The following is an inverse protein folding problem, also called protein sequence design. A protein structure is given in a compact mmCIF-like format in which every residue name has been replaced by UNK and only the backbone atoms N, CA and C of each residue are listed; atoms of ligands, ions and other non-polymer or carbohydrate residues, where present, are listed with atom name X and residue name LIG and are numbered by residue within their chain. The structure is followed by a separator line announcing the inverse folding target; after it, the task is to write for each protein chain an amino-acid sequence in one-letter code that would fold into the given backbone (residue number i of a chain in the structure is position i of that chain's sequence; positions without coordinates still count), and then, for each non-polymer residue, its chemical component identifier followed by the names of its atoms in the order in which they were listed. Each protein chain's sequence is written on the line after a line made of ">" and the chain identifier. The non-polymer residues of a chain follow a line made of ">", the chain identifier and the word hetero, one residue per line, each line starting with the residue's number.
data_IF_714589904329
#
_entry.id   IF_714589904329
#
_cell.length_a   1.000
_cell.length_b   1.000
_cell.length_c   1.000
_cell.angle_alpha   90.00
_cell.angle_beta   90.00
_cell.angle_gamma   90.00
#
_symmetry.space_group_name_H-M   'P 1'
#
loop_
_entity.id
_entity.type
_entity.pdbx_description
1 polymer ?
#
# COMPACT_ATOMS: atom_id res chain seq x y z
N UNK A 1 2.50 0.32 -19.76
CA UNK A 1 2.20 0.85 -18.57
C UNK A 1 1.03 0.34 -17.85
N UNK A 2 -0.02 -0.17 -18.56
CA UNK A 2 -1.06 -0.68 -17.70
C UNK A 2 -0.33 -1.75 -16.82
N UNK A 3 0.14 -2.33 -17.39
CA UNK A 3 0.40 -4.04 -16.36
C UNK A 3 1.53 -3.34 -14.94
N UNK A 4 2.50 -1.85 -15.49
CA UNK A 4 2.86 -1.57 -14.45
C UNK A 4 2.30 -1.07 -13.31
N UNK A 5 0.47 -0.19 -13.63
CA UNK A 5 0.06 -0.03 -12.75
C UNK A 5 -0.63 -0.86 -12.31
N UNK A 6 -0.97 -2.07 -12.61
CA UNK A 6 -1.69 -3.09 -12.11
C UNK A 6 -0.73 -3.80 -11.06
N UNK A 7 0.68 -3.74 -11.54
CA UNK A 7 1.62 -4.17 -10.21
C UNK A 7 1.82 -3.13 -9.20
N UNK A 8 2.07 -2.06 -9.82
CA UNK A 8 2.08 -1.10 -8.21
C UNK A 8 0.75 -0.70 -7.85
N UNK A 9 -0.72 -1.29 -7.85
CA UNK A 9 -1.93 -1.03 -6.80
C UNK A 9 -1.83 -2.23 -6.10
N UNK A 10 -1.60 -3.61 -7.15
CA UNK A 10 -1.88 -4.97 -6.15
C UNK A 10 -0.72 -5.42 -5.24
N UNK A 11 0.82 -4.99 -5.73
CA UNK A 11 1.80 -5.67 -4.56
C UNK A 11 2.16 -5.19 -3.24
N UNK A 12 1.43 -3.60 -3.20
CA UNK A 12 1.37 -3.34 -1.82
C UNK A 12 -0.23 -4.03 -0.97
N UNK A 13 -0.74 -4.10 -2.03
CA UNK A 13 -2.53 -4.74 -1.22
C UNK A 13 -2.66 -6.16 -1.03
N UNK A 14 -2.07 -7.00 -2.02
CA UNK A 14 -1.96 -8.67 -2.31
C UNK A 14 -0.97 -8.83 -2.08
N UNK A 15 0.18 -9.00 -0.58
CA UNK A 15 1.28 -9.55 -0.18
C UNK A 15 0.92 -10.70 0.21
N UNK A 16 2.08 -11.59 0.59
CA UNK A 16 2.41 -12.68 1.13
C UNK A 16 1.50 -12.72 2.94
N UNK A 17 2.73 -11.47 3.58
CA UNK A 17 2.02 -11.73 4.82
C UNK A 17 0.88 -10.65 5.49
N UNK A 18 0.23 -9.87 4.01
CA UNK A 18 -1.02 -9.45 4.28
C UNK A 18 -1.94 -10.70 4.39
N UNK A 19 -2.30 -11.61 3.47
CA UNK A 19 -3.16 -12.50 3.36
C UNK A 19 -2.74 -14.08 4.45
N UNK A 20 -1.16 -14.05 5.06
CA UNK A 20 -1.74 -14.75 5.89
C UNK A 20 -1.97 -14.55 7.42
N UNK A 21 -1.71 -12.75 7.95
CA UNK A 21 -2.49 -11.85 8.63
C UNK A 21 -4.16 -12.12 8.46
N UNK A 22 -4.38 -11.72 7.34
CA UNK A 22 -5.80 -11.84 7.11
C UNK A 22 -6.29 -13.15 7.17
N UNK A 23 -6.07 -14.24 6.86
CA UNK A 23 -6.18 -16.05 6.78
C UNK A 23 -6.60 -16.37 8.67
N UNK A 24 -5.25 -15.75 9.03
CA UNK A 24 -5.41 -15.86 10.62
C UNK A 24 -6.20 -15.16 11.50
N UNK A 25 -6.61 -13.82 11.38
CA UNK A 25 -7.49 -13.12 12.13
C UNK A 25 -8.76 -12.86 11.34
N UNK A 26 -9.59 -12.83 9.90
CA UNK A 26 -10.54 -12.65 9.85
C UNK A 26 -10.76 -14.04 8.96
N UNK A 27 -10.27 -15.34 8.91
CA UNK A 27 -10.47 -16.32 7.95
C UNK A 27 -11.02 -16.46 7.15
N UNK A 28 -10.42 -17.28 6.51
CA UNK A 28 -11.01 -17.93 4.83
C UNK A 28 -11.61 -17.16 3.65
N UNK A 29 -12.90 -16.90 4.49
CA UNK A 29 -13.71 -16.07 3.51
C UNK A 29 -13.59 -14.80 3.01
N UNK A 30 -13.28 -13.83 4.40
CA UNK A 30 -12.73 -12.52 4.43
C UNK A 30 -11.32 -12.64 3.43
N UNK A 31 -10.52 -13.48 3.85
CA UNK A 31 -9.28 -13.35 2.84
C UNK A 31 -9.30 -13.81 1.27
N UNK A 32 -10.11 -14.41 1.38
CA UNK A 32 -10.74 -14.85 -0.31
C UNK A 32 -11.34 -13.81 -1.06
N UNK A 33 -11.86 -12.84 -0.02
CA UNK A 33 -12.45 -12.08 -0.78
C UNK A 33 -11.51 -10.60 -1.08
N UNK A 34 -10.78 -10.73 -0.27
CA UNK A 34 -9.35 -9.72 -0.07
C UNK A 34 -8.03 -9.98 -1.40
N UNK A 35 -8.24 -11.07 -1.37
CA UNK A 35 -7.17 -11.62 -2.73
C UNK A 35 -8.10 -11.28 -4.21
N UNK A 36 -9.27 -11.54 -3.90
CA UNK A 36 -10.06 -11.22 -5.16
C UNK A 36 -10.47 -9.85 -5.78
N UNK A 37 -10.48 -9.52 -4.60
CA UNK A 37 -10.89 -7.92 -5.12
C UNK A 37 -9.60 -6.82 -5.08
N UNK A 38 -8.50 -7.02 -4.60
CA UNK A 38 -7.04 -6.88 -4.54
C UNK A 38 -6.49 -7.13 -5.89
N UNK A 39 -6.57 -8.04 -6.89
CA UNK A 39 -6.57 -8.44 -8.07
C UNK A 39 -7.52 -7.74 -8.99
N UNK A 40 -8.64 -8.03 -8.70
CA UNK A 40 -9.61 -7.23 -9.44
C UNK A 40 -9.15 -5.54 -9.75
N UNK A 41 -9.11 -4.90 -8.21
CA UNK A 41 -8.85 -3.73 -8.74
C UNK A 41 -7.50 -2.99 -9.07
N UNK A 42 -6.28 -3.99 -8.91
CA UNK A 42 -5.31 -3.87 -10.19
C UNK A 42 -5.45 -4.04 -11.48
N UNK A 43 -5.84 -4.90 -11.76
CA UNK A 43 -6.67 -5.81 -13.25
C UNK A 43 -7.71 -4.63 -13.87
N UNK A 44 -8.72 -3.77 -13.13
CA UNK A 44 -9.39 -2.80 -13.50
C UNK A 44 -8.62 -1.60 -13.51
N UNK A 45 -7.75 -1.15 -12.36
CA UNK A 45 -7.17 -0.15 -12.56
C UNK A 45 -6.02 0.08 -13.29
N UNK A 46 -5.40 -0.67 -13.53
CA UNK A 46 -3.95 -0.94 -14.19
C UNK A 46 -4.68 -1.03 -15.93
N UNK A 47 -5.66 -1.28 -16.17
CA UNK A 47 -6.83 -0.69 -17.21
C UNK A 47 -6.91 0.42 -17.76
N UNK A 48 -7.33 0.81 -16.95
CA UNK A 48 -8.03 2.28 -16.76
C UNK A 48 -7.26 3.02 -16.67
N UNK A 49 -6.11 3.09 -16.32
CA UNK A 49 -4.60 4.14 -16.27
C UNK A 49 -4.01 3.54 -17.50
N UNK A 50 -4.14 2.53 -18.21
CA UNK A 50 -3.28 2.39 -18.98
C UNK A 50 -4.35 3.17 -20.38
N UNK A 51 -5.39 3.45 -20.63
CA UNK A 51 -6.12 3.97 -20.87
C UNK A 51 -6.04 5.67 -21.29
N UNK A 52 -5.18 6.23 -20.35
CA UNK A 52 -5.18 7.62 -20.24
C UNK A 52 -3.97 7.91 -20.79
N UNK A 53 -3.11 7.55 -21.70
CA UNK A 53 -2.19 7.53 -21.89
C UNK A 53 -0.86 8.73 -21.42
N UNK A 54 -0.95 7.96 -20.45
CA UNK A 54 0.24 8.52 -19.12
C UNK A 54 1.55 8.51 -19.11
N UNK A 55 2.01 8.05 -20.46
CA UNK A 55 3.75 8.29 -20.92
C UNK A 55 4.38 9.69 -20.59
N UNK A 56 3.72 10.68 -20.76
CA UNK A 56 3.96 11.77 -21.04
C UNK A 56 4.16 12.50 -19.56
N UNK A 57 3.40 11.84 -18.59
CA UNK A 57 3.91 12.39 -17.06
C UNK A 57 4.53 11.71 -16.53
N UNK A 58 5.42 10.55 -16.60
CA UNK A 58 6.70 9.97 -16.31
C UNK A 58 7.95 10.67 -15.94
N UNK A 59 8.61 10.55 -15.18
CA UNK A 59 10.01 11.60 -14.53
C UNK A 59 10.95 11.19 -16.21
N UNK A 60 11.81 12.15 -16.41
CA UNK A 60 12.44 12.45 -17.12
C UNK A 60 13.54 11.17 -17.15
N UNK A 61 13.83 11.06 -15.91
CA UNK A 61 14.59 9.49 -15.65
C UNK A 61 13.91 8.16 -15.92
N UNK A 62 12.78 8.08 -15.49
CA UNK A 62 12.20 6.82 -16.16
C UNK A 62 11.90 7.07 -17.51
N UNK A 63 11.67 7.80 -18.43
CA UNK A 63 11.62 8.06 -19.70
C UNK A 63 13.25 7.72 -20.59
N UNK A 64 13.75 8.22 -19.89
CA UNK A 64 15.61 8.02 -20.17
C UNK A 64 15.79 6.34 -20.01
N UNK A 65 15.67 5.84 -19.08
CA UNK A 65 15.75 4.38 -18.96
C UNK A 65 15.21 3.80 -19.92
N UNK A 66 13.84 4.03 -20.35
CA UNK A 66 13.03 2.82 -21.13
C UNK A 66 13.50 3.31 -22.54
N UNK A 67 13.80 4.62 -23.43
CA UNK A 67 14.60 4.72 -24.15
C UNK A 67 16.44 4.43 -24.21
N UNK A 68 17.14 3.44 -23.13
CA UNK A 68 18.55 3.00 -22.77
C UNK A 68 18.10 1.71 -23.15
N UNK A 69 17.28 0.81 -22.42
CA UNK A 69 16.75 -0.46 -22.45
C UNK A 69 16.65 -0.67 -23.94
N UNK A 70 15.70 0.35 -24.63
CA UNK A 70 15.34 -0.16 -26.33
C UNK A 70 16.41 -0.32 -27.04
N UNK A 71 17.71 1.01 -26.86
CA UNK A 71 18.59 0.84 -27.21
C UNK A 71 19.52 -0.07 -27.07
N UNK A 72 20.02 -0.46 -25.57
CA UNK A 72 21.01 -2.08 -24.61
C UNK A 72 19.96 -3.19 -25.03
N UNK A 73 19.92 -3.55 -26.19
CA UNK A 73 19.21 -4.89 -26.24
C UNK A 73 20.29 -6.37 -25.90
N UNK A 74 21.66 -5.53 -25.96
CA UNK A 74 22.24 -7.00 -25.70
C UNK A 74 23.25 -6.27 -24.89
N UNK A 75 24.34 -7.48 -24.03
CA UNK A 75 25.19 -7.24 -23.09
C UNK A 75 24.64 -6.89 -21.43
N UNK A 76 23.43 -7.64 -21.06
CA UNK A 76 23.89 -7.91 -19.66
C UNK A 76 24.85 -9.34 -19.24
N UNK A 77 25.86 -8.81 -19.11
CA UNK A 77 26.83 -9.71 -18.65
C UNK A 77 26.36 -9.93 -17.02
N UNK A 78 26.11 -11.23 -16.69
CA UNK A 78 25.68 -11.88 -15.66
C UNK A 78 27.04 -11.87 -14.78
N UNK A 79 27.87 -11.33 -14.05
CA UNK A 79 29.26 -11.50 -13.14
C UNK A 79 28.01 -12.78 -11.60
N UNK A 80 28.90 -14.00 -12.82
CA UNK A 80 28.90 -15.49 -12.05
C UNK A 80 29.37 -15.44 -10.41
N UNK A 81 29.01 -13.98 -9.43
CA UNK A 81 29.55 -14.13 -8.14
C UNK A 81 28.80 -15.48 -7.45
N UNK A 82 29.58 -16.05 -6.84
CA UNK A 82 28.71 -17.39 -5.59
C UNK A 82 28.33 -16.86 -4.70
N UNK A 83 27.47 -17.14 -3.88
CA UNK A 83 26.69 -16.79 -2.84
C UNK A 83 27.06 -16.56 -1.88
N UNK A 84 28.52 -17.44 -1.25
CA UNK A 84 29.69 -17.05 -0.33
C UNK A 84 30.26 -16.32 -0.24
N UNK A 85 30.50 -15.45 -2.17
CA UNK A 85 31.05 -14.03 -2.09
C UNK A 85 30.26 -13.46 -1.86
N UNK A 86 28.99 -13.48 -1.90
CA UNK A 86 28.04 -12.05 -2.30
C UNK A 86 28.05 -11.54 -0.69
N UNK A 87 27.94 -12.96 -0.03
CA UNK A 87 27.44 -12.74 1.54
C UNK A 87 28.07 -11.65 2.86
N UNK A 88 29.12 -10.97 2.59
CA UNK A 88 29.75 -10.24 3.08
C UNK A 88 29.26 -8.84 2.65
N UNK A 89 28.75 -8.57 1.46
CA UNK A 89 28.08 -7.56 0.81
C UNK A 89 27.00 -7.27 0.76
N UNK A 90 26.08 -8.49 1.30
CA UNK A 90 24.68 -8.48 1.65
C UNK A 90 24.75 -8.03 3.20
N UNK A 91 25.58 -8.55 4.03
CA UNK A 91 25.32 -8.28 5.54
C UNK A 91 25.71 -7.03 5.21
N UNK A 92 26.79 -6.10 5.28
CA UNK A 92 27.10 -4.99 5.35
C UNK A 92 25.97 -3.63 4.56
N UNK A 93 25.47 -4.29 3.72
CA UNK A 93 24.77 -3.59 3.19
C UNK A 93 22.93 -3.46 3.55
N UNK A 94 23.12 -4.74 4.40
CA UNK A 94 21.70 -4.50 4.84
C UNK A 94 22.05 -4.21 6.32
N UNK A 95 23.44 -4.17 6.98
CA UNK A 95 23.13 -3.51 8.34
C UNK A 95 23.76 -1.68 8.17
N UNK A 96 23.84 -1.46 7.23
CA UNK A 96 24.04 0.22 6.56
C UNK A 96 22.82 0.56 6.28
N UNK A 97 21.80 -0.18 6.26
CA UNK A 97 20.15 0.09 5.94
C UNK A 97 19.72 0.37 7.02
N UNK A 98 19.88 -0.63 8.00
CA UNK A 98 19.47 -0.80 9.30
C UNK A 98 20.05 0.23 10.18
N UNK A 99 21.09 0.67 9.98
CA UNK A 99 21.69 1.64 10.70
C UNK A 99 21.22 3.13 10.13
N UNK A 100 20.58 3.25 8.96
CA UNK A 100 20.09 4.51 8.20
C UNK A 100 18.79 4.99 8.60
N UNK A 101 18.11 3.16 9.19
CA UNK A 101 16.72 3.65 9.36
C UNK A 101 16.43 3.95 10.75
N UNK A 102 17.40 3.14 11.47
CA UNK A 102 17.05 2.82 13.26
C UNK A 102 16.57 4.05 14.13
N UNK A 103 17.25 5.12 13.72
CA UNK A 103 16.69 6.30 14.14
C UNK A 103 15.22 6.78 13.90
N UNK A 104 15.33 6.81 12.70
CA UNK A 104 13.65 7.07 12.26
C UNK A 104 12.87 6.21 12.50
N UNK A 105 13.18 5.01 12.92
CA UNK A 105 11.98 3.51 13.50
C UNK A 105 11.69 4.62 14.95
N UNK A 106 13.04 4.61 15.72
CA UNK A 106 12.82 5.25 17.40
C UNK A 106 12.14 5.96 17.43
N UNK A 107 12.50 7.13 16.76
CA UNK A 107 11.38 8.45 16.35
C UNK A 107 9.95 7.65 16.59
N UNK A 108 9.96 7.07 15.50
CA UNK A 108 8.70 7.08 14.96
C UNK A 108 7.61 6.24 16.02
N UNK A 109 8.46 5.00 17.02
CA UNK A 109 8.12 3.75 17.83
C UNK A 109 7.28 5.68 18.79
N UNK A 110 8.54 5.94 19.26
CA UNK A 110 8.14 7.09 20.39
C UNK A 110 7.19 8.46 20.02
N UNK A 111 6.65 8.66 19.38
CA UNK A 111 5.35 9.70 18.71
C UNK A 111 4.27 8.57 18.70
N UNK A 112 4.33 6.80 18.07
CA UNK A 112 3.05 6.19 18.04
C UNK A 112 2.58 5.84 19.25
N UNK A 113 3.92 5.75 20.48
CA UNK A 113 4.01 5.25 21.38
C UNK A 113 3.16 6.95 22.55
N UNK A 114 3.28 7.66 22.73
CA UNK A 114 3.13 9.32 22.63
C UNK A 114 0.93 9.45 22.30
N UNK A 115 1.42 9.41 20.92
CA UNK A 115 -0.21 9.49 20.35
C UNK A 115 -0.99 8.14 21.14
N UNK A 116 -0.49 7.09 21.63
CA UNK A 116 -1.55 6.14 21.61
C UNK A 116 -2.10 6.20 23.18
N UNK A 117 -1.50 7.30 24.00
CA UNK A 117 -2.22 7.66 24.91
C UNK A 117 -2.83 9.22 25.15
N UNK A 118 -3.51 9.50 23.53
CA UNK A 118 -3.83 10.66 23.07
C UNK A 118 -5.25 10.72 22.44
N UNK A 119 -5.11 9.42 21.51
CA UNK A 119 -6.61 9.03 21.05
C UNK A 119 -7.39 7.96 21.61
N UNK A 120 -8.55 8.64 21.93
CA UNK A 120 -9.64 7.79 23.12
C UNK A 120 -10.15 6.69 22.42
N UNK A 121 -9.99 5.60 23.53
CA UNK A 121 -10.09 4.53 22.78
C UNK A 121 -11.46 4.26 21.98
N UNK A 122 -12.43 5.36 22.08
CA UNK A 122 -13.66 5.33 21.26
C UNK A 122 -13.72 6.09 19.95
N UNK A 123 -12.46 6.80 20.04
CA UNK A 123 -12.61 7.79 18.53
C UNK A 123 -12.90 7.31 17.22
N UNK A 124 -12.19 5.99 16.95
CA UNK A 124 -12.70 5.44 15.92
C UNK A 124 -14.09 4.98 15.80
N UNK A 125 -14.65 4.42 16.85
CA UNK A 125 -15.57 3.65 17.07
C UNK A 125 -16.97 4.81 17.10
N UNK A 126 -16.41 5.30 17.83
CA UNK A 126 -17.66 6.79 17.27
C UNK A 126 -17.64 7.58 16.45
N UNK A 127 -16.43 7.41 15.31
CA UNK A 127 -16.31 8.28 14.03
C UNK A 127 -16.86 7.74 12.98
N UNK A 128 -16.77 6.29 13.03
CA UNK A 128 -16.17 5.27 12.40
C UNK A 128 -17.28 3.89 12.16
N UNK A 129 -17.92 3.67 13.46
CA UNK A 129 -18.74 2.92 13.55
C UNK A 129 -20.32 3.00 13.86
N UNK A 130 -20.57 3.82 13.07
CA UNK A 130 -21.64 4.49 12.83
C UNK A 130 -22.88 3.63 11.68
N UNK A 131 -21.90 2.82 11.43
CA UNK A 131 -22.01 2.32 9.98
C UNK A 131 -23.18 3.00 8.41
N UNK A 132 -22.71 4.33 8.97
CA UNK A 132 -23.00 4.78 7.70
C UNK A 132 -22.20 5.01 6.41
N UNK A 133 -22.94 5.23 5.53
CA UNK A 133 -21.96 5.36 3.97
C UNK A 133 -21.10 5.96 4.02
N UNK A 134 -20.90 7.65 4.98
CA UNK A 134 -19.74 8.27 4.65
C UNK A 134 -18.69 7.56 5.78
N UNK A 135 -18.60 6.32 6.37
CA UNK A 135 -17.45 6.09 7.36
C UNK A 135 -16.77 5.57 6.45
N UNK A 136 -16.69 4.82 5.30
CA UNK A 136 -16.01 4.36 4.52
C UNK A 136 -14.53 5.49 3.99
N UNK A 137 -15.70 6.70 2.83
CA UNK A 137 -14.70 7.27 2.16
C UNK A 137 -13.97 8.57 3.67
N UNK A 138 -14.73 8.40 5.18
CA UNK A 138 -13.67 8.69 5.68
C UNK A 138 -12.72 8.51 6.15
N UNK A 139 -12.56 6.89 6.53
CA UNK A 139 -11.46 5.76 6.93
C UNK A 139 -10.88 5.91 5.78
N UNK A 140 -10.53 6.02 4.60
CA UNK A 140 -9.84 6.12 3.29
C UNK A 140 -9.13 7.63 3.48
N UNK A 141 -9.78 8.44 3.84
CA UNK A 141 -8.99 9.98 4.06
C UNK A 141 -7.99 10.21 5.23
N UNK A 142 -8.29 9.82 6.64
CA UNK A 142 -7.79 9.47 7.70
C UNK A 142 -6.68 8.23 7.62
N UNK A 143 -6.68 7.42 7.03
CA UNK A 143 -5.45 6.80 6.34
C UNK A 143 -4.13 7.12 5.96
N UNK A 144 -4.66 7.84 4.51
CA UNK A 144 -3.48 8.56 4.10
C UNK A 144 -2.59 9.13 4.79
N UNK A 145 -2.52 9.79 5.76
CA UNK A 145 -1.25 9.78 6.65
C UNK A 145 -0.80 9.08 7.47
N UNK A 146 -1.58 8.06 7.73
CA UNK A 146 -1.62 7.03 9.14
C UNK A 146 -0.38 6.11 7.78
N UNK A 147 1.07 6.30 7.76
CA UNK A 147 1.90 5.51 7.52
C UNK A 147 2.13 3.78 8.17
N UNK A 148 1.73 2.90 7.44
CA UNK A 148 2.14 1.32 8.08
C UNK A 148 2.18 0.47 7.16
N UNK A 149 3.02 -0.36 7.18
CA UNK A 149 2.95 -1.59 6.02
C UNK A 149 1.31 -2.56 6.53
N UNK A 150 1.36 -3.27 5.68
CA UNK A 150 0.39 -4.43 5.93
C UNK A 150 0.00 -4.82 7.05
N UNK A 151 1.71 -5.66 7.58
CA UNK A 151 1.79 -6.44 8.87
C UNK A 151 1.30 -5.65 9.98
N UNK A 152 1.95 -4.05 10.17
CA UNK A 152 1.56 -3.23 11.24
C UNK A 152 0.65 -3.00 11.10
N UNK A 153 -0.43 -2.75 10.19
CA UNK A 153 -2.11 -2.09 9.92
C UNK A 153 -2.94 -3.09 10.60
N UNK A 154 -2.55 -4.77 10.48
CA UNK A 154 -3.56 -5.61 10.89
C UNK A 154 -3.98 -5.56 11.76
N UNK A 155 -3.24 -5.77 12.71
CA UNK A 155 -3.59 -5.98 14.51
C UNK A 155 -4.15 -4.54 14.96
N UNK A 156 -3.96 -3.43 14.36
CA UNK A 156 -5.13 -2.21 14.53
C UNK A 156 -6.34 -2.37 13.87
N UNK A 157 -6.27 -2.72 12.55
CA UNK A 157 -7.99 -3.27 12.11
C UNK A 157 -8.48 -4.18 12.69
N UNK A 158 -7.83 -5.27 13.38
CA UNK A 158 -8.61 -6.09 14.16
C UNK A 158 -9.02 -5.55 15.56
N UNK A 159 -8.61 -4.45 15.90
CA UNK A 159 -8.92 -3.86 17.64
C UNK A 159 -10.34 -3.21 16.80
N UNK A 160 -10.12 -1.93 16.01
CA UNK A 160 -11.23 -1.15 15.09
C UNK A 160 -12.80 -2.54 15.33
N UNK A 161 -12.31 -3.51 14.40
CA UNK A 161 -13.41 -4.46 14.13
C UNK A 161 -13.87 -4.46 15.58
N UNK A 162 -13.09 -5.18 16.17
CA UNK A 162 -13.64 -5.76 17.92
C UNK A 162 -14.28 -4.14 18.66
N UNK A 163 -14.11 -3.57 18.30
CA UNK A 163 -14.66 -1.98 18.68
C UNK A 163 -16.30 -1.55 18.09
N UNK A 164 -16.32 -2.16 16.81
CA UNK A 164 -17.42 -2.36 16.51
C UNK A 164 -17.24 -1.46 15.17
N UNK A 165 -16.20 -1.11 14.54
CA UNK A 165 -16.27 -0.68 13.26
C UNK A 165 -16.68 -1.63 12.27
N UNK A 166 -17.16 -1.44 11.42
CA UNK A 166 -17.80 -2.33 10.22
C UNK A 166 -16.34 -2.73 9.68
N UNK A 167 -16.45 -4.22 9.33
CA UNK A 167 -15.02 -4.73 8.66
C UNK A 167 -14.72 -3.91 7.44
N UNK A 168 -16.06 -3.72 6.83
CA UNK A 168 -15.22 -2.74 4.79
C UNK A 168 -14.84 -1.44 5.18
N UNK A 169 -15.39 -1.38 6.13
CA UNK A 169 -14.55 0.43 6.91
C UNK A 169 -13.44 0.13 7.06
N UNK A 170 -12.72 -0.70 7.92
CA UNK A 170 -11.52 -1.33 8.38
C UNK A 170 -10.60 -1.57 7.50
N UNK A 171 -11.13 -2.67 6.66
CA UNK A 171 -10.53 -3.43 5.22
C UNK A 171 -9.85 -2.09 4.49
N UNK A 172 -10.70 -1.15 4.20
CA UNK A 172 -10.50 -0.03 3.21
C UNK A 172 -9.65 1.09 3.48
N UNK A 173 -9.54 1.20 5.24
CA UNK A 173 -9.05 1.91 6.44
C UNK A 173 -7.39 1.36 5.96
N UNK A 174 -7.31 0.10 5.98
CA UNK A 174 -6.11 -0.68 5.61
C UNK A 174 -5.41 -0.57 4.27
N UNK A 175 -6.31 -0.81 3.35
CA UNK A 175 -6.21 -0.75 2.11
C UNK A 175 -5.40 0.95 1.45
N UNK A 176 -6.22 1.94 2.31
CA UNK A 176 -5.81 3.31 2.04
C UNK A 176 -4.40 3.59 2.49
N UNK A 177 -3.85 3.19 3.81
CA UNK A 177 -2.91 3.10 4.67
C UNK A 177 -1.73 2.71 4.09
N UNK A 178 -1.65 1.77 3.35
CA UNK A 178 -0.83 0.78 2.61
C UNK A 178 -0.86 1.59 1.03
N UNK A 179 -1.78 1.68 0.82
CA UNK A 179 -1.72 1.68 -0.96
C UNK A 179 -1.80 3.42 -1.18
N UNK A 180 -2.13 4.16 -0.42
CA UNK A 180 -2.04 5.89 -0.63
C UNK A 180 -1.60 6.66 0.06
N UNK A 181 -0.56 6.21 0.96
CA UNK A 181 0.41 6.95 2.12
C UNK A 181 1.07 7.77 1.58
N UNK A 182 1.24 9.04 2.58
CA UNK A 182 2.01 10.07 2.04
C UNK A 182 3.64 9.38 1.80
N UNK A 183 4.41 8.56 2.44
CA UNK A 183 5.61 8.15 2.08
C UNK A 183 5.27 7.17 0.83
N UNK A 184 4.45 6.62 0.55
CA UNK A 184 4.17 6.05 -0.71
C UNK A 184 4.21 7.15 -2.22
N UNK A 185 3.26 8.32 -1.91
CA UNK A 185 3.83 9.33 -2.86
C UNK A 185 4.82 9.90 -3.25
N UNK A 186 5.36 10.20 -2.04
CA UNK A 186 6.93 10.16 -1.95
C UNK A 186 7.78 9.60 -3.09
N UNK A 187 8.04 8.48 -2.75
CA UNK A 187 8.50 7.50 -3.58
C UNK A 187 8.15 7.20 -5.13
N UNK A 188 6.92 7.42 -5.21
CA UNK A 188 6.10 7.37 -6.59
C UNK A 188 6.68 8.47 -7.59
N UNK A 189 7.03 9.47 -6.98
CA UNK A 189 6.79 11.38 -7.08
C UNK A 189 8.58 10.91 -7.96
N UNK A 190 9.81 9.87 -7.60
CA UNK A 190 10.74 9.83 -8.53
C UNK A 190 10.54 9.08 -9.82
N UNK A 191 9.58 8.75 -9.97
CA UNK A 191 9.20 8.02 -11.12
C UNK A 191 7.64 8.66 -11.61
N UNK A 192 7.21 9.39 -11.25
CA UNK A 192 5.76 10.03 -11.97
C UNK A 192 6.14 11.61 -11.52
N UNK A 193 5.40 12.23 -12.02
CA UNK A 193 5.10 13.98 -12.06
C UNK A 193 3.90 13.62 -11.01
N UNK A 194 3.76 14.79 -10.25
CA UNK A 194 2.42 15.09 -9.11
C UNK A 194 1.32 15.16 -9.74
N UNK A 195 0.88 15.16 -11.47
CA UNK A 195 -0.26 15.09 -11.78
C UNK A 195 -0.38 13.71 -12.01
N UNK A 196 0.61 12.52 -12.25
CA UNK A 196 0.04 11.21 -12.50
C UNK A 196 -0.15 10.60 -11.16
N UNK A 197 0.40 10.93 -10.27
CA UNK A 197 0.56 10.84 -8.89
C UNK A 197 -1.30 11.18 -8.12
N UNK A 198 -1.85 12.28 -8.59
CA UNK A 198 -3.02 12.46 -8.43
C UNK A 198 -4.15 12.16 -9.58
N UNK A 199 -3.97 11.92 -10.24
CA UNK A 199 -5.15 10.62 -10.96
C UNK A 199 -4.87 9.28 -10.63
N UNK A 200 -3.58 8.68 -10.45
CA UNK A 200 -3.21 7.35 -9.89
C UNK A 200 -4.09 7.15 -8.65
N UNK A 201 -3.53 8.29 -7.56
CA UNK A 201 -4.54 7.94 -6.11
C UNK A 201 -6.36 8.13 -6.24
N UNK A 202 -6.35 9.29 -7.20
CA UNK A 202 -7.71 9.05 -6.92
C UNK A 202 -8.71 8.26 -7.69
N UNK A 203 -7.98 7.38 -8.95
CA UNK A 203 -8.63 5.85 -9.02
C UNK A 203 -8.57 5.29 -8.35
N UNK A 204 -7.40 4.67 -7.37
CA UNK A 204 -7.62 3.96 -6.08
C UNK A 204 -8.21 4.65 -5.03
N UNK A 205 -8.29 5.72 -4.68
CA UNK A 205 -9.40 5.98 -3.59
C UNK A 205 -10.97 5.84 -4.02
N UNK A 206 -11.28 6.00 -5.46
CA UNK A 206 -12.65 5.23 -6.04
C UNK A 206 -12.70 3.77 -5.53
N UNK A 207 -11.27 3.28 -5.93
CA UNK A 207 -11.33 1.43 -5.55
C UNK A 207 -11.63 0.88 -4.46
N UNK A 208 -11.08 1.43 -3.86
CA UNK A 208 -10.99 1.45 -1.95
C UNK A 208 -12.32 1.66 -1.44
N UNK A 209 -13.24 2.42 -1.96
CA UNK A 209 -14.18 3.31 -1.47
C UNK A 209 -15.40 2.17 -1.83
N UNK A 210 -14.98 1.67 -3.19
CA UNK A 210 -15.97 0.60 -3.73
C UNK A 210 -15.51 -0.72 -2.67
N UNK A 211 -14.95 -0.82 -3.10
CA UNK A 211 -14.36 -2.62 -2.16
C UNK A 211 -14.71 -2.18 -0.59
N UNK A 212 -14.35 -1.11 0.30
CA UNK A 212 -15.07 -0.99 1.57
C UNK A 212 -16.83 -1.15 1.38
N UNK A 213 -17.35 -0.54 0.70
CA UNK A 213 -18.77 -0.76 0.59
C UNK A 213 -19.10 -2.07 0.53
N UNK A 214 -18.50 -3.16 -0.97
CA UNK A 214 -18.73 -4.47 -0.90
C UNK A 214 -18.52 -5.17 -0.02
N UNK A 215 -17.34 -5.09 0.85
CA UNK A 215 -16.64 -5.73 1.74
C UNK A 215 -18.05 -6.14 2.83
N UNK A 216 -18.60 -4.49 3.34
CA UNK A 216 -19.85 -4.26 4.32
C UNK A 216 -20.89 -5.08 4.02
N UNK A 217 -21.18 -5.51 2.55
CA UNK A 217 -22.17 -5.82 1.79
C UNK A 217 -22.30 -7.73 2.34
N UNK A 218 -20.93 -8.27 1.58
CA UNK A 218 -20.47 -9.47 1.98
C UNK A 218 -20.25 -9.84 3.30
N UNK A 219 -19.50 -9.63 3.93
CA UNK A 219 -19.42 -9.76 5.13
C UNK A 219 -19.98 -9.23 7.20
#
# INVERSE_FOLDING_TARGET
>A
LGVTFAFLITSPLVNEVAIAMFLGMFGLKATLIYVSLGILLGTIGGWLLGKFNLEPLLSDWVKQIMAKAQASSNKYEEEKRTFKQRLPEITRSAWDIVKGVLIYVIIGIAIGAAMHGYVPENFFAKYLGSGAWWTVPLAVIVAVPMYANAAGIVPVIQVLVAKGVPIGTAIAFMMATVGLSFPEATLLKKVMTWKLIAIFFSVITVFIILSGYLFNILL
#
